data_IF_623271970431
#
_entry.id   IF_623271970431
#
_cell.length_a   1.000
_cell.length_b   1.000
_cell.length_c   1.000
_cell.angle_alpha   90.00
_cell.angle_beta   90.00
_cell.angle_gamma   90.00
#
_symmetry.space_group_name_H-M   'P 1'
#
loop_
_entity.id
_entity.type
_entity.pdbx_description
1 polymer ?
#
# COMPACT_ATOMS: atom_id res chain seq x y z
N UNK A 1 -4.64 -1.34 16.21
CA UNK A 1 -2.96 -1.37 15.27
C UNK A 1 -3.08 -0.69 14.13
N UNK A 2 -2.64 0.60 14.22
CA UNK A 2 -2.75 1.49 13.42
C UNK A 2 -1.23 1.43 12.13
N UNK A 3 -1.99 0.03 11.57
CA UNK A 3 -1.21 -0.13 10.20
C UNK A 3 -2.02 0.19 8.45
N UNK A 4 -1.27 0.79 7.39
CA UNK A 4 -2.73 0.13 6.53
C UNK A 4 -1.65 -0.06 5.19
N UNK A 5 -2.43 -1.04 4.47
CA UNK A 5 -1.74 -1.24 3.42
C UNK A 5 -1.32 -0.78 2.14
N UNK A 6 -0.38 -0.76 1.89
CA UNK A 6 0.63 -0.51 0.43
C UNK A 6 0.49 -1.43 -0.19
N UNK A 7 -0.62 -1.19 -1.64
CA UNK A 7 -0.20 -1.83 -2.93
C UNK A 7 1.24 -0.91 -4.13
N UNK A 8 2.04 -1.54 -3.88
CA UNK A 8 3.31 -0.69 -4.51
C UNK A 8 2.81 -1.49 -6.13
N UNK A 9 3.06 -0.35 -7.24
CA UNK A 9 2.83 -0.54 -8.56
C UNK A 9 3.83 -0.29 -8.94
N UNK A 10 4.67 -0.83 -10.37
CA UNK A 10 5.85 -0.23 -10.87
C UNK A 10 5.22 1.07 -11.46
N UNK A 11 5.92 1.83 -12.12
CA UNK A 11 5.37 3.24 -12.82
C UNK A 11 4.90 2.84 -13.96
N UNK A 12 3.83 3.01 -14.54
CA UNK A 12 3.00 2.84 -15.66
C UNK A 12 2.46 1.59 -16.22
N UNK A 13 2.12 0.83 -14.94
CA UNK A 13 1.96 -0.10 -15.10
C UNK A 13 0.13 -0.24 -14.33
N UNK A 14 -0.85 -1.12 -14.21
CA UNK A 14 -2.14 -0.45 -13.14
C UNK A 14 -2.04 -1.15 -12.23
N UNK A 15 -2.75 -0.42 -11.47
CA UNK A 15 -2.65 -0.82 -9.65
C UNK A 15 -3.70 -1.42 -9.73
N UNK A 16 -3.70 -2.80 -9.39
CA UNK A 16 -4.08 -3.90 -9.09
C UNK A 16 -4.93 -4.10 -7.55
N UNK A 17 -5.86 -4.07 -7.28
CA UNK A 17 -6.37 -3.72 -5.72
C UNK A 17 -7.50 -4.35 -5.48
N UNK A 18 -7.79 -4.85 -4.67
CA UNK A 18 -8.62 -6.07 -4.25
C UNK A 18 -10.16 -5.07 -4.06
N UNK A 19 -11.58 -6.13 -4.42
CA UNK A 19 -12.79 -5.20 -3.89
C UNK A 19 -13.48 -5.54 -2.66
N UNK A 20 -13.99 -4.77 -2.03
CA UNK A 20 -15.06 -5.26 -1.33
C UNK A 20 -16.26 -6.38 -0.86
N UNK A 21 -15.95 -7.24 -0.89
CA UNK A 21 -16.83 -8.11 -0.70
C UNK A 21 -18.12 -8.59 0.50
N UNK A 22 -18.76 -9.48 0.82
CA UNK A 22 -19.42 -9.93 2.02
C UNK A 22 -18.52 -10.38 3.12
N UNK A 23 -17.50 -10.80 2.86
CA UNK A 23 -17.13 -11.49 4.14
C UNK A 23 -15.24 -10.94 4.30
N UNK A 24 -15.32 -9.98 3.86
CA UNK A 24 -13.68 -8.96 3.66
C UNK A 24 -13.31 -8.64 2.19
N UNK A 25 -11.82 -8.03 2.34
CA UNK A 25 -11.65 -7.98 0.58
C UNK A 25 -11.15 -9.47 0.05
N UNK A 26 -11.63 -9.12 -1.60
CA UNK A 26 -11.40 -10.18 -2.57
C UNK A 26 -10.08 -9.74 -3.09
N UNK A 27 -9.37 -10.41 -3.05
CA UNK A 27 -7.88 -10.23 -4.26
C UNK A 27 -8.64 -10.72 -6.15
N UNK A 28 -7.95 -10.01 -6.88
CA UNK A 28 -7.57 -10.44 -7.77
C UNK A 28 -6.45 -11.41 -8.00
N UNK A 29 -6.67 -12.29 -9.43
CA UNK A 29 -5.10 -13.17 -9.42
C UNK A 29 -4.98 -13.01 -10.91
N UNK A 30 -2.90 -12.88 -10.68
CA UNK A 30 -2.77 -12.85 -9.23
C UNK A 30 -2.42 -11.62 -8.32
N UNK A 31 -2.74 -12.76 -6.95
CA UNK A 31 -2.43 -11.57 -5.88
C UNK A 31 -2.08 -10.50 -6.06
N UNK A 32 -2.42 -9.24 -5.35
CA UNK A 32 -1.60 -7.92 -5.54
C UNK A 32 -0.56 -8.24 -4.63
N UNK A 33 0.97 -7.55 -4.52
CA UNK A 33 2.02 -7.39 -3.62
C UNK A 33 1.70 -6.21 -2.65
N UNK A 34 1.30 -6.58 -1.70
CA UNK A 34 0.90 -5.80 -0.47
C UNK A 34 1.87 -5.45 0.34
N UNK A 35 2.16 -4.73 1.20
CA UNK A 35 2.98 -4.33 2.29
C UNK A 35 2.18 -3.08 3.21
N UNK A 36 2.26 -3.84 4.47
CA UNK A 36 1.94 -2.94 5.58
C UNK A 36 3.19 -1.93 6.13
N UNK A 37 2.46 -0.68 6.65
CA UNK A 37 3.15 0.48 6.85
C UNK A 37 2.71 1.01 8.19
N UNK A 38 3.41 1.35 8.93
CA UNK A 38 2.76 2.44 10.03
C UNK A 38 2.73 4.07 9.50
N UNK A 39 1.72 4.65 9.34
CA UNK A 39 1.48 6.37 8.97
C UNK A 39 3.04 6.59 9.91
N UNK A 40 3.52 7.87 9.42
CA UNK A 40 4.38 8.79 10.36
C UNK A 40 3.26 9.74 11.32
N UNK A 41 2.19 10.15 10.22
CA UNK A 41 1.69 11.13 10.51
C UNK A 41 0.31 11.28 9.64
N UNK A 42 -1.14 11.68 10.19
CA UNK A 42 -2.24 12.03 9.42
C UNK A 42 -2.57 13.28 9.84
N UNK A 43 -2.46 14.34 8.97
CA UNK A 43 -3.06 15.74 8.77
C UNK A 43 -4.72 15.48 8.36
N UNK A 44 -5.87 15.52 9.48
CA UNK A 44 -6.86 16.10 8.85
C UNK A 44 -7.38 16.68 7.76
N UNK A 45 -7.43 17.97 9.06
CA UNK A 45 -7.13 19.23 7.79
C UNK A 45 -6.80 19.13 6.56
N UNK A 46 -6.09 18.71 6.24
CA UNK A 46 -5.57 18.43 4.56
C UNK A 46 -6.08 17.65 3.96
N UNK A 47 -6.48 16.48 4.88
CA UNK A 47 -6.42 15.19 4.44
C UNK A 47 -5.75 14.71 3.83
N UNK A 48 -4.45 14.87 4.45
CA UNK A 48 -3.08 14.25 3.85
C UNK A 48 -2.39 13.01 4.84
N UNK A 49 -1.76 12.25 4.28
CA UNK A 49 -1.28 11.31 5.31
C UNK A 49 0.45 10.78 4.36
N UNK A 50 1.07 10.85 5.57
CA UNK A 50 2.89 10.61 5.63
C UNK A 50 2.84 9.36 5.80
N UNK A 51 3.77 8.46 5.14
CA UNK A 51 4.27 7.27 5.15
C UNK A 51 5.81 7.27 4.91
N UNK A 52 6.75 6.87 5.57
CA UNK A 52 8.03 6.64 5.52
C UNK A 52 8.59 5.56 5.14
N UNK A 53 9.59 5.57 3.80
CA UNK A 53 9.82 4.28 3.96
C UNK A 53 11.17 3.78 3.73
N UNK A 54 11.59 2.80 4.75
CA UNK A 54 13.09 2.17 4.83
C UNK A 54 13.58 1.28 3.45
N UNK A 55 14.54 2.55 2.95
CA UNK A 55 15.23 1.86 1.73
C UNK A 55 16.10 1.35 1.37
N UNK A 56 16.60 0.41 0.76
CA UNK A 56 18.50 -0.10 0.90
C UNK A 56 18.20 -1.46 1.49
N UNK A 57 17.28 -2.21 1.57
CA UNK A 57 16.66 -3.61 1.44
C UNK A 57 15.61 -3.76 0.71
N UNK A 58 16.41 -4.36 -0.88
CA UNK A 58 15.94 -5.01 -1.64
C UNK A 58 14.43 -5.78 -1.88
N UNK A 59 14.12 -5.22 -2.30
CA UNK A 59 12.55 -5.65 -2.83
C UNK A 59 11.43 -4.78 -3.30
N UNK A 60 9.43 -5.13 -3.66
CA UNK A 60 8.87 -4.29 -4.18
C UNK A 60 8.52 -2.56 -3.87
N UNK A 61 8.43 -2.54 -2.14
CA UNK A 61 8.47 -1.56 -1.47
C UNK A 61 9.68 -0.24 -1.69
N UNK A 62 10.40 -1.15 -1.52
CA UNK A 62 11.84 -0.21 -1.62
C UNK A 62 11.87 0.12 -3.41
N UNK A 63 11.82 -0.39 -4.08
CA UNK A 63 11.53 -0.20 -5.31
C UNK A 63 10.40 0.86 -6.04
N UNK A 64 9.61 0.81 -5.53
CA UNK A 64 8.65 1.80 -5.61
C UNK A 64 8.70 3.13 -5.04
N UNK A 65 9.41 2.97 -3.75
CA UNK A 65 9.65 4.27 -3.42
C UNK A 65 10.95 5.17 -3.92
#
# INVERSE_FOLDING_TARGET
DDHVKIFPAPRGEPLVLPTLGPDGPVFPEPRPVARDYTPRVFDAANRRLTIDFAVGHGGPATAWA
#
